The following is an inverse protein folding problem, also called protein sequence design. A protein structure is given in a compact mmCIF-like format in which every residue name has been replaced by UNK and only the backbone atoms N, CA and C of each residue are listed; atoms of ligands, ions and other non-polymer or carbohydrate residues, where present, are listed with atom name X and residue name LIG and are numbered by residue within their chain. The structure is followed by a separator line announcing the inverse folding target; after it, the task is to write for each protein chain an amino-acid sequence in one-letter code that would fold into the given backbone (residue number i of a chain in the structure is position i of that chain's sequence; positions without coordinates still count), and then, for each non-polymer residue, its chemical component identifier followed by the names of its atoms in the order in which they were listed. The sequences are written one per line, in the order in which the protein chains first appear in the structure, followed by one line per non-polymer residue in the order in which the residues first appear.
data_IF_750080583118
#
_entry.id   IF_750080583118
#
_cell.length_a   1.000
_cell.length_b   1.000
_cell.length_c   1.000
_cell.angle_alpha   90.00
_cell.angle_beta   90.00
_cell.angle_gamma   90.00
#
_symmetry.space_group_name_H-M   'P 1'
#
loop_
_entity.id
_entity.type
_entity.pdbx_description
1 polymer ?
#
# COMPACT_ATOMS: atom_id res chain seq x y z
N UNK A 1 -49.49 -50.23 30.39
CA UNK A 1 -50.22 -51.00 29.15
C UNK A 1 -50.05 -50.62 28.01
N UNK A 2 -49.88 -51.32 26.90
CA UNK A 2 -49.06 -51.37 25.77
C UNK A 2 -50.18 -50.76 25.05
N UNK A 3 -49.56 -50.47 23.42
CA UNK A 3 -50.47 -50.20 21.95
C UNK A 3 -51.30 -49.19 21.64
N UNK A 4 -51.09 -48.41 20.40
CA UNK A 4 -49.93 -49.25 18.99
C UNK A 4 -49.58 -48.14 17.97
N UNK A 5 -48.81 -48.60 17.41
CA UNK A 5 -48.09 -48.01 16.24
C UNK A 5 -49.59 -47.94 15.26
N UNK A 6 -49.35 -46.54 14.30
CA UNK A 6 -49.27 -46.96 12.60
C UNK A 6 -48.33 -46.28 11.95
N UNK A 7 -48.15 -46.47 10.73
CA UNK A 7 -47.13 -46.59 9.45
C UNK A 7 -46.93 -45.28 8.68
N UNK A 8 -46.52 -44.90 8.11
CA UNK A 8 -45.76 -44.88 6.96
C UNK A 8 -46.79 -43.72 6.28
N UNK A 9 -46.03 -42.40 5.30
CA UNK A 9 -45.91 -42.28 4.41
C UNK A 9 -45.00 -41.47 4.01
N UNK A 10 -43.66 -41.70 3.13
CA UNK A 10 -42.99 -40.98 2.59
C UNK A 10 -43.15 -39.96 1.52
N UNK A 11 -42.75 -38.98 1.25
CA UNK A 11 -42.75 -37.90 0.54
C UNK A 11 -41.65 -37.35 -0.16
N UNK A 12 -41.76 -36.93 -1.26
CA UNK A 12 -40.37 -36.98 -2.05
C UNK A 12 -39.36 -36.04 -2.01
N UNK A 13 -38.20 -35.88 -2.01
CA UNK A 13 -36.69 -35.25 -2.57
C UNK A 13 -36.83 -34.12 -2.60
N UNK A 14 -36.00 -33.40 -1.38
CA UNK A 14 -35.58 -31.92 -1.75
C UNK A 14 -33.91 -32.34 -2.13
N UNK A 15 -32.92 -31.64 -2.78
CA UNK A 15 -31.98 -32.13 -3.44
C UNK A 15 -30.62 -31.40 -2.57
N UNK A 16 -30.12 -31.73 -2.49
CA UNK A 16 -29.26 -30.40 -0.96
C UNK A 16 -28.40 -29.96 -2.29
N UNK A 17 -28.77 -28.62 -1.94
CA UNK A 17 -27.86 -27.51 -2.43
C UNK A 17 -26.62 -27.18 -2.05
N UNK A 18 -25.74 -28.02 -3.06
CA UNK A 18 -24.46 -27.56 -2.80
C UNK A 18 -24.08 -26.21 -3.39
N UNK A 19 -24.13 -25.33 -2.21
CA UNK A 19 -23.27 -24.12 -2.44
C UNK A 19 -21.75 -24.80 -2.88
N UNK A 20 -21.24 -24.64 -3.74
CA UNK A 20 -19.98 -24.66 -4.25
C UNK A 20 -19.25 -22.82 -3.75
N UNK A 21 -18.19 -23.25 -2.85
CA UNK A 21 -17.57 -22.51 -3.13
C UNK A 21 -16.88 -21.98 -3.87
N UNK A 22 -16.85 -20.63 -4.98
CA UNK A 22 -15.93 -20.44 -5.65
C UNK A 22 -15.05 -19.57 -4.99
N UNK A 23 -14.23 -20.35 -4.52
CA UNK A 23 -12.61 -20.23 -4.03
C UNK A 23 -12.01 -19.39 -5.77
N UNK A 24 -11.68 -18.42 -5.77
CA UNK A 24 -11.22 -17.53 -7.02
C UNK A 24 -9.76 -17.76 -6.91
N UNK A 25 -9.25 -19.63 -7.17
CA UNK A 25 -7.78 -19.00 -7.15
C UNK A 25 -6.80 -18.42 -7.85
N UNK A 26 -6.71 -17.25 -8.10
CA UNK A 26 -5.99 -16.76 -8.94
C UNK A 26 -4.56 -17.66 -9.05
N UNK A 27 -4.55 -18.55 -10.66
CA UNK A 27 -3.55 -19.43 -10.68
C UNK A 27 -2.41 -17.95 -11.38
N UNK A 28 -1.56 -17.27 -11.02
CA UNK A 28 -0.65 -17.07 -11.45
C UNK A 28 0.21 -18.38 -12.27
N UNK A 29 0.26 -17.66 -13.30
CA UNK A 29 1.06 -18.60 -14.44
C UNK A 29 2.33 -17.77 -14.37
N UNK A 30 3.04 -18.98 -13.15
CA UNK A 30 4.18 -18.79 -12.92
C UNK A 30 4.70 -19.74 -14.63
N UNK A 31 5.49 -18.44 -15.35
CA UNK A 31 6.16 -18.20 -17.03
C UNK A 31 7.06 -19.48 -16.76
N UNK A 32 6.71 -20.95 -17.14
CA UNK A 32 7.64 -21.86 -16.86
C UNK A 32 8.73 -21.72 -18.67
N UNK A 33 10.12 -21.51 -18.03
CA UNK A 33 11.31 -21.49 -18.62
C UNK A 33 11.77 -22.59 -19.08
N UNK A 34 11.48 -23.14 -20.08
CA UNK A 34 11.65 -24.90 -20.74
C UNK A 34 13.87 -24.94 -21.01
N UNK A 35 14.15 -25.04 -20.48
CA UNK A 35 15.57 -26.02 -21.29
C UNK A 35 15.95 -27.11 -21.28
N UNK A 36 15.41 -27.48 -22.27
CA UNK A 36 15.98 -29.07 -22.89
C UNK A 36 16.68 -28.73 -23.65
N UNK A 37 17.75 -29.81 -24.00
CA UNK A 37 19.05 -29.64 -25.30
C UNK A 37 18.54 -30.74 -26.25
N UNK A 38 19.23 -29.97 -27.19
CA UNK A 38 19.61 -30.70 -28.57
C UNK A 38 18.74 -31.41 -29.56
N UNK A 39 18.51 -30.42 -30.04
CA UNK A 39 17.45 -31.02 -31.42
C UNK A 39 17.13 -29.34 -32.23
N UNK A 40 17.80 -29.57 -33.39
CA UNK A 40 17.74 -27.83 -34.00
C UNK A 40 15.88 -28.00 -34.75
N UNK A 41 15.40 -27.09 -33.99
CA UNK A 41 14.23 -26.70 -34.32
C UNK A 41 13.84 -25.56 -33.60
N UNK A 42 14.70 -24.35 -34.37
CA UNK A 42 14.09 -22.78 -34.53
C UNK A 42 14.37 -22.83 -32.84
N UNK A 43 15.64 -22.16 -32.41
CA UNK A 43 15.63 -21.65 -31.23
C UNK A 43 14.78 -20.86 -30.24
N UNK A 44 13.93 -20.91 -29.26
CA UNK A 44 12.55 -20.29 -28.31
C UNK A 44 13.01 -18.87 -28.49
N UNK A 45 12.61 -17.52 -29.26
CA UNK A 45 12.88 -16.33 -28.54
C UNK A 45 12.35 -16.31 -27.22
N UNK A 46 13.72 -15.70 -26.80
CA UNK A 46 13.40 -15.50 -25.16
C UNK A 46 12.59 -14.33 -25.40
N UNK A 47 11.67 -14.10 -24.17
CA UNK A 47 10.86 -13.39 -24.26
C UNK A 47 10.39 -13.19 -22.31
N UNK A 48 10.03 -11.90 -22.63
CA UNK A 48 9.71 -11.21 -21.26
C UNK A 48 7.76 -10.74 -21.30
N UNK A 49 6.97 -11.34 -20.29
CA UNK A 49 5.90 -10.98 -20.59
C UNK A 49 5.31 -11.94 -21.96
N UNK A 50 5.89 -12.39 -22.46
CA UNK A 50 5.50 -13.59 -24.25
C UNK A 50 6.14 -12.68 -24.86
N UNK A 51 6.51 -11.34 -24.68
CA UNK A 51 6.50 -11.13 -25.65
C UNK A 51 8.26 -11.40 -26.41
N UNK A 52 8.46 -11.00 -27.34
CA UNK A 52 9.90 -11.37 -27.38
C UNK A 52 10.96 -10.26 -27.40
N UNK A 53 12.11 -10.64 -26.69
CA UNK A 53 13.12 -9.83 -26.62
C UNK A 53 13.55 -8.74 -28.02
N UNK A 54 13.77 -7.90 -27.67
CA UNK A 54 14.68 -7.14 -28.93
C UNK A 54 16.28 -6.70 -28.18
N UNK A 55 16.77 -7.00 -26.80
CA UNK A 55 17.72 -6.95 -26.38
C UNK A 55 17.39 -8.60 -25.20
N UNK A 56 18.76 -8.87 -25.52
CA UNK A 56 18.84 -10.30 -24.37
C UNK A 56 20.29 -9.77 -23.00
N UNK A 57 20.34 -9.63 -22.46
CA UNK A 57 21.71 -9.53 -21.61
C UNK A 57 22.24 -11.18 -21.67
N UNK A 58 23.67 -10.95 -21.56
CA UNK A 58 24.77 -12.23 -21.55
C UNK A 58 25.50 -12.19 -20.71
N UNK A 59 25.90 -11.32 -19.81
CA UNK A 59 27.42 -11.14 -18.95
C UNK A 59 26.53 -10.36 -17.59
N UNK A 60 26.41 -11.50 -16.94
CA UNK A 60 25.74 -11.08 -15.30
C UNK A 60 26.50 -9.83 -14.98
N UNK A 61 26.15 -8.62 -13.99
CA UNK A 61 26.59 -7.32 -14.00
C UNK A 61 27.10 -6.40 -14.59
N UNK A 62 26.84 -6.92 -15.97
CA UNK A 62 27.11 -5.52 -16.83
C UNK A 62 25.72 -4.78 -16.64
N UNK A 63 25.94 -3.36 -16.87
CA UNK A 63 25.31 -2.33 -16.77
C UNK A 63 24.86 -2.21 -18.66
N UNK A 64 23.19 -2.31 -18.67
CA UNK A 64 22.75 -2.57 -19.74
C UNK A 64 22.10 -1.52 -20.23
N UNK A 65 21.68 -0.68 -21.50
CA UNK A 65 21.27 0.86 -21.85
C UNK A 65 20.09 -0.16 -23.06
N UNK A 66 18.76 0.57 -23.00
CA UNK A 66 17.59 0.30 -24.04
C UNK A 66 18.04 1.49 -24.80
N UNK A 67 16.80 1.54 -25.75
CA UNK A 67 16.87 2.76 -26.61
C UNK A 67 15.93 4.07 -26.35
N UNK A 68 15.79 5.10 -26.75
CA UNK A 68 15.06 5.70 -26.88
C UNK A 68 13.54 5.96 -27.20
N UNK A 69 13.04 4.54 -27.46
CA UNK A 69 11.90 3.49 -27.85
C UNK A 69 11.38 2.12 -27.18
N UNK A 70 10.13 1.74 -27.35
CA UNK A 70 10.01 0.91 -26.99
C UNK A 70 10.78 -0.05 -27.23
N UNK A 71 11.19 -1.15 -25.91
CA UNK A 71 12.51 -2.10 -25.90
C UNK A 71 11.75 -3.67 -24.97
N UNK A 72 12.22 -4.40 -25.61
CA UNK A 72 11.96 -5.87 -24.41
C UNK A 72 12.80 -6.24 -24.16
N UNK A 73 13.54 -5.92 -23.45
CA UNK A 73 14.82 -6.49 -22.00
C UNK A 73 14.58 -7.73 -21.60
N UNK A 74 15.52 -8.81 -21.81
CA UNK A 74 16.20 -10.34 -20.38
C UNK A 74 17.15 -9.97 -19.59
N UNK A 75 17.24 -9.85 -19.01
CA UNK A 75 18.45 -9.94 -17.94
C UNK A 75 19.17 -11.39 -17.93
N UNK A 76 19.77 -12.06 -17.13
CA UNK A 76 20.38 -12.79 -16.44
C UNK A 76 20.10 -13.46 -15.65
N UNK A 77 20.62 -14.59 -15.05
CA UNK A 77 19.98 -15.32 -13.94
C UNK A 77 21.15 -14.68 -12.18
N UNK A 78 21.33 -14.02 -12.66
CA UNK A 78 22.40 -13.06 -11.59
C UNK A 78 22.44 -11.51 -11.77
N UNK A 79 23.14 -10.81 -10.98
CA UNK A 79 22.31 -9.38 -10.72
C UNK A 79 22.72 -8.70 -11.97
N UNK A 80 22.01 -7.74 -12.49
CA UNK A 80 21.84 -7.04 -13.56
C UNK A 80 21.78 -5.36 -13.29
N UNK A 81 22.39 -5.15 -14.13
CA UNK A 81 21.54 -3.47 -13.75
C UNK A 81 20.84 -3.09 -15.67
N UNK A 82 19.70 -2.70 -15.51
CA UNK A 82 19.25 -2.65 -16.87
C UNK A 82 18.43 -0.89 -17.12
N UNK A 83 18.44 -0.25 -18.18
CA UNK A 83 18.03 1.20 -18.27
C UNK A 83 17.36 1.27 -19.04
N UNK A 84 15.99 1.04 -19.33
CA UNK A 84 15.31 1.46 -20.50
C UNK A 84 15.18 2.34 -21.17
N UNK A 85 15.23 3.74 -20.95
CA UNK A 85 15.51 4.66 -21.64
C UNK A 85 14.31 5.57 -21.42
N UNK A 86 13.72 5.38 -22.36
CA UNK A 86 12.46 5.69 -22.57
C UNK A 86 11.53 5.42 -24.38
N UNK A 87 9.98 5.60 -24.13
CA UNK A 87 9.25 4.29 -25.17
C UNK A 87 8.56 3.50 -24.03
N UNK A 88 7.70 2.82 -24.17
CA UNK A 88 6.91 2.04 -23.32
C UNK A 88 7.67 0.56 -23.20
N UNK A 89 8.59 0.46 -22.22
CA UNK A 89 9.57 -0.53 -22.13
C UNK A 89 8.73 -1.94 -21.13
N UNK A 90 9.52 -3.15 -21.50
CA UNK A 90 9.31 -4.78 -20.67
C UNK A 90 10.52 -5.11 -20.25
N UNK A 91 10.93 -5.17 -19.12
CA UNK A 91 12.01 -5.43 -18.43
C UNK A 91 11.89 -6.75 -17.74
N UNK A 92 12.33 -7.70 -17.82
CA UNK A 92 12.49 -9.23 -16.96
C UNK A 92 13.87 -9.46 -16.50
N UNK A 93 14.41 -8.77 -14.93
CA UNK A 93 15.92 -8.86 -14.31
C UNK A 93 15.90 -10.59 -14.48
N UNK A 94 15.12 -11.55 -14.03
CA UNK A 94 14.98 -12.52 -13.53
C UNK A 94 15.49 -13.09 -12.40
N UNK A 95 16.64 -13.44 -12.21
CA UNK A 95 17.63 -14.02 -10.87
C UNK A 95 18.78 -13.09 -10.50
N UNK A 96 18.51 -12.56 -9.33
CA UNK A 96 19.85 -12.66 -8.71
C UNK A 96 19.42 -11.03 -8.16
N UNK A 97 19.70 -10.31 -7.16
CA UNK A 97 20.00 -8.77 -7.25
C UNK A 97 19.78 -7.83 -8.14
N UNK A 98 19.21 -7.42 -8.90
CA UNK A 98 18.52 -6.47 -10.12
C UNK A 98 18.69 -5.32 -9.65
N UNK A 99 18.96 -4.03 -10.46
CA UNK A 99 18.51 -2.73 -10.44
C UNK A 99 17.98 -2.58 -12.18
N UNK A 100 16.86 -2.17 -11.90
CA UNK A 100 15.86 -2.41 -13.53
C UNK A 100 15.31 -1.03 -13.19
N UNK A 101 15.31 0.01 -14.34
CA UNK A 101 15.03 1.06 -14.76
C UNK A 101 13.94 1.54 -15.75
N UNK A 102 12.87 1.66 -15.54
CA UNK A 102 12.29 1.80 -16.76
C UNK A 102 12.95 2.67 -18.17
N UNK A 103 12.79 3.90 -17.42
CA UNK A 103 12.64 5.33 -18.39
C UNK A 103 11.89 6.15 -18.31
N UNK A 104 11.34 6.77 -19.24
CA UNK A 104 10.34 7.95 -19.76
C UNK A 104 9.31 7.18 -20.59
N UNK A 105 7.99 6.92 -20.24
CA UNK A 105 6.93 5.82 -20.59
C UNK A 105 6.34 5.56 -19.67
N UNK A 106 5.27 4.62 -20.09
CA UNK A 106 4.11 3.41 -19.44
C UNK A 106 5.35 2.07 -19.36
N UNK A 107 6.15 1.80 -18.12
CA UNK A 107 6.94 0.49 -18.48
C UNK A 107 6.41 -0.92 -17.38
N UNK A 108 7.06 -1.49 -17.80
CA UNK A 108 6.55 -2.82 -16.93
C UNK A 108 7.86 -3.49 -16.67
N UNK A 109 7.72 -4.06 -15.36
CA UNK A 109 9.05 -4.62 -15.22
C UNK A 109 9.35 -5.50 -13.92
N UNK A 110 9.71 -6.46 -13.81
CA UNK A 110 9.69 -7.95 -13.17
C UNK A 110 11.08 -8.17 -12.76
N UNK A 111 11.10 -8.18 -11.27
CA UNK A 111 12.83 -8.41 -10.90
C UNK A 111 12.77 -9.83 -10.43
N UNK A 112 11.71 -10.41 -10.87
CA UNK A 112 11.25 -12.19 -10.19
C UNK A 112 12.20 -12.89 -9.06
N UNK A 113 13.35 -12.71 -8.89
CA UNK A 113 13.71 -13.37 -7.37
C UNK A 113 15.28 -12.82 -7.23
N UNK A 114 15.35 -12.40 -6.21
CA UNK A 114 16.27 -11.36 -5.49
C UNK A 114 15.52 -10.60 -4.60
N UNK A 115 16.98 -9.53 -3.75
CA UNK A 115 16.61 -8.33 -3.39
C UNK A 115 16.78 -7.07 -4.75
N UNK A 116 15.97 -6.84 -5.64
CA UNK A 116 15.41 -5.94 -6.18
C UNK A 116 15.50 -4.28 -6.07
N UNK A 117 15.95 -3.62 -6.95
CA UNK A 117 15.30 -2.34 -6.80
C UNK A 117 14.75 -1.96 -8.25
N UNK A 118 13.47 -1.72 -8.18
CA UNK A 118 12.60 -1.36 -9.55
C UNK A 118 12.45 -0.13 -9.23
N UNK A 119 12.41 0.78 -10.42
CA UNK A 119 12.05 2.36 -10.90
C UNK A 119 11.34 2.39 -12.31
N UNK A 120 10.58 3.09 -12.29
CA UNK A 120 9.63 3.42 -13.48
C UNK A 120 10.21 3.94 -14.07
N UNK A 121 10.82 5.03 -13.87
CA UNK A 121 11.18 6.09 -14.34
C UNK A 121 12.71 6.51 -14.17
N UNK A 122 13.17 7.47 -13.69
CA UNK A 122 14.67 8.10 -13.91
C UNK A 122 15.26 7.97 -12.45
N UNK A 123 16.56 7.14 -12.58
CA UNK A 123 17.73 7.44 -11.36
C UNK A 123 18.54 8.49 -11.45
N UNK A 124 18.40 9.43 -10.39
CA UNK A 124 19.43 10.38 -10.26
C UNK A 124 20.07 10.52 -8.95
N UNK A 125 21.40 10.39 -8.69
CA UNK A 125 21.89 9.77 -7.36
C UNK A 125 22.25 10.95 -6.94
N UNK A 126 22.36 12.10 -7.18
CA UNK A 126 23.14 13.34 -7.15
C UNK A 126 22.59 14.50 -7.35
N UNK A 127 21.69 14.83 -8.29
CA UNK A 127 20.91 15.31 -9.30
C UNK A 127 19.42 15.44 -8.95
N UNK A 128 18.76 16.15 -9.67
CA UNK A 128 17.32 16.08 -9.77
C UNK A 128 16.82 14.85 -10.91
N UNK A 129 16.07 14.29 -10.53
CA UNK A 129 15.29 13.16 -11.43
C UNK A 129 13.72 13.50 -11.98
N UNK A 130 13.36 13.36 -13.02
CA UNK A 130 11.91 13.73 -13.70
C UNK A 130 11.62 12.34 -14.72
N UNK A 131 10.42 12.23 -14.56
CA UNK A 131 9.93 11.43 -15.34
C UNK A 131 8.42 10.89 -14.54
N UNK A 132 7.39 10.42 -15.21
CA UNK A 132 6.32 10.11 -14.82
C UNK A 132 5.75 9.24 -15.61
N UNK A 133 4.99 8.57 -15.67
CA UNK A 133 4.01 7.29 -16.36
C UNK A 133 3.31 6.25 -15.28
N UNK A 134 2.37 5.51 -16.02
CA UNK A 134 1.68 4.61 -15.07
C UNK A 134 2.30 2.99 -15.56
N UNK A 135 3.46 3.44 -14.77
CA UNK A 135 4.08 2.12 -14.94
C UNK A 135 3.88 0.82 -13.69
N UNK A 136 4.68 -0.56 -14.55
CA UNK A 136 3.60 -1.68 -13.33
C UNK A 136 5.10 -2.29 -13.26
N UNK A 137 5.33 -2.31 -11.67
CA UNK A 137 6.80 -3.05 -11.32
C UNK A 137 6.07 -4.39 -10.11
N UNK A 138 6.95 -5.27 -10.54
CA UNK A 138 6.80 -6.59 -10.08
C UNK A 138 7.87 -7.12 -9.26
N UNK A 139 8.06 -7.43 -7.97
CA UNK A 139 9.08 -7.46 -7.07
C UNK A 139 9.48 -9.20 -7.15
N UNK A 140 8.75 -9.90 -6.73
CA UNK A 140 8.76 -11.31 -6.65
C UNK A 140 9.33 -11.97 -5.70
N UNK A 141 9.78 -12.56 -5.36
CA UNK A 141 10.92 -13.22 -4.18
C UNK A 141 12.06 -12.48 -3.52
N UNK A 142 11.67 -11.87 -2.36
CA UNK A 142 13.00 -11.39 -1.66
C UNK A 142 12.57 -10.02 -1.48
N UNK A 143 13.04 -8.93 -0.56
CA UNK A 143 13.14 -8.22 0.02
C UNK A 143 13.91 -6.65 -0.88
N UNK A 144 12.58 -6.49 -1.66
CA UNK A 144 12.33 -5.31 -2.43
C UNK A 144 12.38 -4.07 -2.33
N UNK A 145 12.62 -2.88 -3.33
CA UNK A 145 12.56 -1.71 -2.81
C UNK A 145 11.60 -0.97 -4.71
N UNK A 146 10.58 -0.55 -4.51
CA UNK A 146 9.78 0.32 -5.30
C UNK A 146 10.41 1.81 -5.22
N UNK A 147 9.89 2.35 -6.71
CA UNK A 147 9.32 3.43 -6.57
C UNK A 147 9.08 3.74 -8.18
N UNK A 148 7.53 3.86 -8.03
CA UNK A 148 7.36 3.98 -9.48
C UNK A 148 7.93 4.81 -10.43
N UNK A 149 7.83 6.44 -10.24
CA UNK A 149 8.45 7.28 -11.01
C UNK A 149 9.91 7.25 -10.42
N UNK A 150 10.18 8.27 -10.51
CA UNK A 150 11.45 8.82 -10.41
C UNK A 150 12.14 8.75 -8.85
N UNK A 151 13.72 8.15 -9.04
CA UNK A 151 14.41 7.92 -8.18
C UNK A 151 15.55 9.22 -7.78
N UNK A 152 15.65 10.71 -6.86
CA UNK A 152 16.58 11.18 -6.75
C UNK A 152 17.02 11.45 -4.96
N UNK A 153 18.07 10.14 -4.72
CA UNK A 153 18.39 10.59 -3.06
C UNK A 153 19.44 11.83 -2.89
N UNK A 154 19.60 12.35 -3.89
CA UNK A 154 20.57 13.23 -3.95
C UNK A 154 20.28 15.07 -4.35
N UNK A 155 18.93 14.76 -4.75
CA UNK A 155 18.16 15.76 -5.26
C UNK A 155 16.74 15.84 -5.32
N UNK A 156 15.90 16.59 -5.95
CA UNK A 156 14.77 16.53 -6.46
C UNK A 156 14.28 14.95 -7.43
N UNK A 157 13.23 14.64 -7.06
CA UNK A 157 12.20 13.78 -7.93
C UNK A 157 10.96 14.33 -8.11
N UNK A 158 11.06 14.20 -9.31
CA UNK A 158 9.05 14.69 -9.85
C UNK A 158 8.89 13.95 -10.88
N UNK A 159 7.52 13.12 -10.33
CA UNK A 159 6.88 12.18 -11.41
C UNK A 159 5.80 11.74 -10.72
N UNK A 160 4.84 11.28 -11.17
CA UNK A 160 3.66 11.04 -11.11
C UNK A 160 2.49 10.13 -12.03
N UNK A 161 1.64 9.52 -11.66
CA UNK A 161 0.59 8.81 -12.50
C UNK A 161 0.28 7.49 -12.29
N UNK A 162 -0.61 6.72 -12.35
CA UNK A 162 -1.38 5.81 -12.08
C UNK A 162 -0.55 4.52 -11.83
N UNK A 163 0.33 4.17 -10.30
CA UNK A 163 1.33 3.56 -10.78
C UNK A 163 0.86 2.09 -10.26
N UNK A 164 1.19 0.45 -10.61
CA UNK A 164 1.17 -0.65 -10.15
C UNK A 164 2.56 -1.16 -9.72
N UNK A 165 2.04 -1.27 -8.07
CA UNK A 165 3.66 -1.78 -7.77
C UNK A 165 2.82 -3.14 -6.68
N UNK A 166 3.49 -4.64 -6.85
CA UNK A 166 3.33 -6.02 -6.56
C UNK A 166 4.34 -6.30 -5.80
N UNK A 167 4.59 -6.50 -4.95
CA UNK A 167 5.84 -6.53 -3.77
C UNK A 167 6.09 -7.93 -3.80
N UNK A 168 5.69 -9.01 -3.93
CA UNK A 168 5.60 -10.49 -3.35
C UNK A 168 6.13 -10.63 -2.56
N UNK A 169 6.73 -11.77 -1.59
CA UNK A 169 7.17 -12.52 -0.54
C UNK A 169 8.17 -11.76 -0.39
N UNK A 170 8.39 -11.01 0.72
CA UNK A 170 9.50 -10.79 1.22
C UNK A 170 9.09 -9.37 2.30
N UNK A 171 9.95 -8.47 2.85
CA UNK A 171 9.95 -6.99 3.64
C UNK A 171 10.57 -6.03 2.63
N UNK A 172 9.08 -5.73 1.70
CA UNK A 172 9.03 -4.29 1.37
C UNK A 172 9.27 -2.93 1.09
N UNK A 173 9.62 -2.42 0.15
CA UNK A 173 9.60 -0.74 0.10
C UNK A 173 8.84 -0.15 -0.57
N UNK A 174 8.08 0.20 -0.64
CA UNK A 174 7.58 0.62 -2.21
C UNK A 174 6.85 2.29 -1.76
N UNK A 175 6.93 2.79 -2.96
CA UNK A 175 6.41 4.59 -2.52
C UNK A 175 5.70 4.45 -4.33
N UNK A 176 4.80 4.65 -4.46
CA UNK A 176 3.85 5.14 -5.93
C UNK A 176 4.43 6.00 -6.83
N UNK A 177 4.42 6.81 -6.40
CA UNK A 177 5.48 8.09 -7.11
C UNK A 177 6.88 8.12 -6.97
N UNK A 178 7.59 9.11 -6.63
CA UNK A 178 8.82 9.67 -6.83
C UNK A 178 8.94 9.57 -5.40
N UNK A 179 10.27 9.40 -5.10
CA UNK A 179 11.50 9.69 -3.69
C UNK A 179 12.79 10.33 -3.77
N UNK A 180 13.00 11.32 -3.02
CA UNK A 180 14.19 12.27 -3.37
C UNK A 180 14.07 12.73 -1.97
N UNK A 181 15.41 13.89 -2.65
CA UNK A 181 15.71 15.11 -1.05
C UNK A 181 14.09 15.77 -0.78
N UNK A 182 14.19 16.11 -1.93
CA UNK A 182 12.47 16.33 -1.73
C UNK A 182 12.07 15.28 -3.05
N UNK A 183 10.37 15.10 -2.83
CA UNK A 183 9.65 14.78 -4.22
C UNK A 183 8.67 15.77 -4.30
N UNK A 184 8.10 15.45 -5.56
CA UNK A 184 6.50 15.54 -6.06
C UNK A 184 6.31 14.72 -7.00
N UNK A 185 4.65 14.29 -6.46
CA UNK A 185 4.10 13.31 -7.45
C UNK A 185 2.54 13.59 -7.26
N UNK A 186 1.52 12.41 -7.35
CA UNK A 186 0.19 12.44 -7.34
C UNK A 186 -0.07 11.51 -8.41
N UNK A 187 -1.41 10.42 -8.34
CA UNK A 187 -1.86 9.44 -8.77
C UNK A 187 -2.43 9.02 -8.18
N UNK A 188 -3.30 7.82 -9.02
CA UNK A 188 -4.11 7.02 -7.90
C UNK A 188 -3.82 5.45 -8.48
N UNK A 189 -2.51 5.63 -7.02
CA UNK A 189 -1.68 4.46 -7.10
C UNK A 189 -2.50 2.92 -6.39
N UNK A 190 -1.60 2.20 -6.86
CA UNK A 190 -2.18 0.28 -6.90
C UNK A 190 -1.04 -0.24 -6.22
N UNK A 191 -0.78 -0.46 -4.61
CA UNK A 191 0.11 -0.90 -4.34
C UNK A 191 -0.59 -2.12 -3.49
N UNK A 192 0.40 -3.44 -3.15
CA UNK A 192 0.24 -4.73 -2.91
C UNK A 192 1.57 -5.25 -2.53
N UNK A 193 1.74 -5.58 -0.88
CA UNK A 193 2.86 -5.29 -0.55
C UNK A 193 2.73 -7.57 -0.81
N UNK A 194 2.28 -8.05 -0.15
CA UNK A 194 2.28 -9.48 -0.22
C UNK A 194 2.86 -9.96 1.21
N UNK A 195 2.93 -11.19 0.93
CA UNK A 195 3.51 -11.85 2.70
C UNK A 195 4.69 -11.04 3.20
N UNK A 196 4.83 -10.34 3.69
CA UNK A 196 6.08 -9.83 5.20
C UNK A 196 5.48 -8.65 5.47
N UNK A 197 6.84 -7.91 6.29
CA UNK A 197 6.24 -7.07 7.10
C UNK A 197 6.80 -5.92 5.66
N UNK A 198 5.54 -5.33 5.08
CA UNK A 198 5.85 -3.91 4.25
C UNK A 198 5.73 -2.88 4.44
N UNK A 199 6.75 -1.60 3.83
CA UNK A 199 6.20 -0.44 3.75
C UNK A 199 5.66 0.42 2.63
N UNK A 200 4.64 0.94 2.59
CA UNK A 200 3.86 1.20 1.20
C UNK A 200 3.80 3.00 1.66
N UNK A 201 3.91 3.57 0.92
CA UNK A 201 3.23 5.15 0.45
C UNK A 201 2.67 5.28 -0.74
N UNK A 202 1.61 5.41 -1.09
CA UNK A 202 0.58 5.76 -1.80
C UNK A 202 1.56 6.61 -3.01
N UNK A 203 1.50 8.09 -2.34
CA UNK A 203 2.55 9.33 -3.29
C UNK A 203 3.91 8.97 -2.82
N UNK A 204 4.70 10.31 -2.23
CA UNK A 204 5.81 10.81 -2.78
C UNK A 204 6.34 10.57 -1.48
N UNK A 205 8.10 10.19 -1.60
CA UNK A 205 8.65 10.27 -0.09
C UNK A 205 9.87 11.42 -0.39
N UNK A 206 10.05 11.92 0.79
CA UNK A 206 11.26 12.79 1.08
C UNK A 206 11.95 12.67 1.86
N UNK A 207 13.23 12.06 1.84
CA UNK A 207 14.51 12.15 2.75
C UNK A 207 15.29 12.95 4.40
N UNK A 208 14.75 14.55 3.52
CA UNK A 208 14.98 15.26 4.17
C UNK A 208 14.59 16.86 3.57
N UNK A 209 13.91 17.03 3.11
CA UNK A 209 12.90 17.77 2.34
C UNK A 209 11.47 17.78 2.42
N UNK A 210 10.94 18.51 1.38
CA UNK A 210 9.42 18.54 1.41
C UNK A 210 8.75 17.93 0.11
N UNK A 211 7.85 16.73 0.77
CA UNK A 211 7.35 15.99 -0.26
C UNK A 211 5.84 16.52 -0.45
N UNK A 212 5.14 16.01 -1.87
CA UNK A 212 3.76 16.48 -2.35
C UNK A 212 2.89 15.54 -3.35
N UNK A 213 2.13 15.05 -2.78
CA UNK A 213 1.37 13.97 -3.40
C UNK A 213 -0.37 14.51 -3.23
N UNK A 214 -0.89 13.17 -4.16
CA UNK A 214 -2.37 13.23 -3.60
C UNK A 214 -3.01 11.99 -4.99
N UNK A 215 -4.01 11.65 -4.41
CA UNK A 215 -4.65 10.84 -5.42
C UNK A 215 -5.67 9.84 -4.43
N UNK A 216 -6.52 9.17 -4.88
CA UNK A 216 -7.25 7.73 -4.75
C UNK A 216 -6.33 6.88 -4.82
N UNK A 217 -5.55 6.38 -3.71
CA UNK A 217 -4.79 5.35 -3.62
C UNK A 217 -5.23 4.11 -3.24
N UNK A 218 -4.82 2.58 -3.66
CA UNK A 218 -5.32 1.65 -2.39
C UNK A 218 -3.58 0.89 -1.99
N UNK A 219 -3.57 0.80 -0.77
CA UNK A 219 -2.44 -0.07 -0.70
C UNK A 219 -3.67 -1.50 0.27
N UNK A 220 -2.83 -2.48 -0.18
CA UNK A 220 -2.75 -3.75 0.86
C UNK A 220 -1.86 -4.31 1.19
N UNK A 221 -1.90 -4.93 2.64
CA UNK A 221 -0.83 -5.48 3.03
C UNK A 221 -0.77 -7.03 2.78
N UNK A 222 -1.57 -7.21 2.86
CA UNK A 222 -1.41 -8.91 2.68
C UNK A 222 -0.95 -9.52 4.20
N UNK A 223 -0.63 -10.78 4.39
CA UNK A 223 0.36 -11.71 5.91
C UNK A 223 1.06 -10.58 6.06
N UNK A 224 1.34 -10.29 6.95
CA UNK A 224 2.90 -9.50 8.03
C UNK A 224 2.59 -8.22 8.87
N UNK A 225 3.13 -7.50 9.29
CA UNK A 225 3.36 -6.51 9.92
C UNK A 225 3.26 -5.09 9.21
N UNK A 226 2.37 -4.48 8.42
CA UNK A 226 2.97 -3.65 7.39
C UNK A 226 2.79 -1.90 8.32
N UNK A 227 3.18 -1.13 7.43
CA UNK A 227 3.58 0.37 7.86
C UNK A 227 2.86 0.91 6.63
N UNK A 228 1.34 1.89 6.90
CA UNK A 228 0.99 2.28 5.15
C UNK A 228 1.48 4.26 5.75
N UNK A 229 0.78 4.53 4.61
CA UNK A 229 0.82 5.98 4.53
C UNK A 229 -0.14 6.31 3.10
N UNK A 230 -1.58 6.40 3.15
CA UNK A 230 -1.80 6.63 1.23
C UNK A 230 -0.89 7.63 0.58
N UNK A 231 -1.41 8.71 1.10
CA UNK A 231 -0.57 10.13 0.33
C UNK A 231 1.03 10.15 0.64
N UNK A 232 1.47 10.51 1.22
CA UNK A 232 2.92 11.37 1.43
C UNK A 232 4.13 11.17 2.62
N UNK A 233 5.45 11.23 2.45
CA UNK A 233 6.04 10.99 3.43
C UNK A 233 7.19 12.17 3.29
N UNK A 234 7.06 12.82 4.30
CA UNK A 234 8.57 13.67 4.13
C UNK A 234 9.20 14.50 5.68
N UNK A 235 10.38 14.28 5.56
CA UNK A 235 11.03 15.13 6.84
C UNK A 235 10.77 16.46 7.52
N UNK A 236 9.84 16.96 6.54
CA UNK A 236 9.51 18.65 7.05
C UNK A 236 8.53 18.84 6.44
N UNK A 237 7.79 19.18 5.65
CA UNK A 237 6.20 18.68 5.17
C UNK A 237 6.00 17.70 3.71
N UNK A 238 4.92 16.85 4.51
CA UNK A 238 4.08 16.83 3.07
C UNK A 238 2.68 17.03 3.03
N UNK A 239 2.22 17.51 1.75
CA UNK A 239 1.38 18.24 1.69
C UNK A 239 1.11 18.08 0.91
N UNK A 240 -0.58 18.42 0.28
CA UNK A 240 -1.41 17.66 -0.72
C UNK A 240 -2.87 17.68 -0.54
N UNK A 241 -3.80 17.09 -1.24
CA UNK A 241 -5.25 17.49 -1.32
C UNK A 241 -5.47 15.74 -0.42
N UNK A 242 -5.19 15.24 0.19
CA UNK A 242 -5.37 14.10 0.69
C UNK A 242 -5.61 12.35 0.09
N UNK A 243 -6.40 13.25 -1.22
CA UNK A 243 -6.65 11.59 -1.79
C UNK A 243 -7.95 10.69 -1.36
N UNK A 244 -8.57 10.21 -1.51
CA UNK A 244 -9.75 9.36 -0.87
C UNK A 244 -9.16 7.86 -1.00
N UNK A 245 -8.41 7.50 0.33
CA UNK A 245 -7.38 6.39 -0.03
C UNK A 245 -8.49 5.17 0.64
N UNK A 246 -7.96 3.85 0.24
CA UNK A 246 -8.31 2.54 0.91
C UNK A 246 -6.63 1.80 1.42
N UNK A 247 -7.02 1.79 2.21
CA UNK A 247 -5.95 1.00 3.36
C UNK A 247 -6.09 -0.45 4.19
N UNK A 248 -5.72 -1.62 3.53
CA UNK A 248 -6.23 -2.38 3.58
C UNK A 248 -4.83 -3.48 4.47
N UNK A 249 -4.84 -3.44 5.67
CA UNK A 249 -3.52 -4.09 6.62
C UNK A 249 -3.89 -5.46 6.58
N UNK A 250 -4.61 -5.77 6.04
CA UNK A 250 -4.68 -7.57 5.82
C UNK A 250 -5.51 -8.34 7.29
N UNK A 251 -5.52 -9.32 7.26
CA UNK A 251 -6.24 -10.09 8.13
C UNK A 251 -5.69 -10.44 9.88
N UNK A 252 -4.35 -10.49 9.88
CA UNK A 252 -3.50 -10.29 10.52
C UNK A 252 -3.19 -8.79 11.12
N UNK A 253 -3.48 -7.88 10.74
CA UNK A 253 -3.28 -6.79 10.59
C UNK A 253 -1.98 -6.07 10.71
N UNK A 254 -1.30 -4.92 10.95
CA UNK A 254 -0.09 -4.27 11.20
C UNK A 254 0.07 -3.83 12.27
N UNK A 255 1.27 -2.05 12.12
CA UNK A 255 1.52 -1.64 13.10
C UNK A 255 0.93 -0.52 12.94
N UNK A 256 0.59 0.29 11.60
CA UNK A 256 -0.05 1.47 10.99
C UNK A 256 -0.22 1.84 10.15
N UNK A 257 -1.40 2.45 9.75
CA UNK A 257 -2.59 3.00 8.94
C UNK A 257 -2.56 4.62 9.02
N UNK A 258 -1.96 5.82 8.00
CA UNK A 258 -2.95 6.93 7.80
C UNK A 258 -2.85 7.23 6.61
N UNK A 259 -4.41 7.53 6.42
CA UNK A 259 -4.78 8.00 5.46
C UNK A 259 -3.61 8.68 4.36
N UNK A 260 -4.04 10.27 4.99
CA UNK A 260 -2.95 10.59 3.88
C UNK A 260 -1.85 11.07 4.41
N UNK A 261 -0.69 12.24 4.01
CA UNK A 261 0.65 12.66 4.62
C UNK A 261 0.73 12.10 6.07
N UNK A 262 2.50 11.78 6.38
CA UNK A 262 2.90 11.85 7.21
C UNK A 262 4.14 12.62 7.52
N UNK A 263 4.92 13.12 8.58
CA UNK A 263 6.24 13.26 8.56
C UNK A 263 6.75 12.79 9.68
N UNK A 264 7.96 12.47 9.68
CA UNK A 264 9.02 11.27 10.40
C UNK A 264 10.14 12.41 11.15
N UNK A 265 10.04 13.44 10.82
CA UNK A 265 11.05 14.26 11.72
C UNK A 265 10.75 14.83 13.25
N UNK A 266 11.35 14.33 14.24
CA UNK A 266 10.78 14.39 15.77
C UNK A 266 11.27 16.48 15.71
N UNK A 267 11.73 17.04 14.61
CA UNK A 267 12.23 18.17 14.89
C UNK A 267 10.75 18.66 14.37
N UNK A 268 9.75 18.07 13.92
CA UNK A 268 8.17 18.50 13.64
C UNK A 268 8.28 19.24 12.20
N UNK A 269 7.00 18.98 11.57
CA UNK A 269 6.55 19.24 10.15
C UNK A 269 5.20 19.43 10.04
N UNK A 270 5.46 19.72 8.77
CA UNK A 270 3.31 19.66 8.17
C UNK A 270 3.17 18.86 7.50
N UNK A 271 2.31 17.98 7.48
CA UNK A 271 1.77 16.79 7.10
C UNK A 271 0.05 17.83 6.89
N UNK A 272 -0.28 17.96 5.73
CA UNK A 272 -1.79 18.75 5.64
C UNK A 272 -1.96 17.70 4.26
N UNK A 273 -3.35 17.17 4.36
CA UNK A 273 -4.33 16.26 3.33
C UNK A 273 -5.14 16.22 4.64
N UNK A 274 -6.79 16.13 3.82
CA UNK A 274 -7.95 15.78 4.13
C UNK A 274 -8.86 14.97 3.24
N UNK A 275 -8.58 13.63 3.05
CA UNK A 275 -9.16 13.01 2.66
C UNK A 275 -10.08 12.03 3.11
N UNK A 276 -11.20 11.41 2.42
CA UNK A 276 -12.58 10.50 3.02
C UNK A 276 -11.83 9.34 2.80
N UNK A 277 -11.13 8.63 4.24
CA UNK A 277 -10.48 7.40 3.85
C UNK A 277 -11.11 6.49 4.50
N UNK A 278 -10.74 5.47 3.90
CA UNK A 278 -11.16 4.11 4.39
C UNK A 278 -9.76 3.01 4.66
N UNK A 279 -9.86 2.99 5.85
CA UNK A 279 -8.66 2.19 6.94
C UNK A 279 -9.33 0.81 7.41
N UNK A 280 -8.46 -0.12 7.10
CA UNK A 280 -8.87 -1.47 7.41
C UNK A 280 -7.98 -1.98 8.16
N UNK A 281 -8.03 -2.39 9.65
CA UNK A 281 -7.24 -2.63 10.63
C UNK A 281 -7.28 -4.42 10.53
N UNK A 282 -6.44 -5.21 11.05
CA UNK A 282 -6.60 -6.93 11.11
C UNK A 282 -7.11 -6.87 12.90
N UNK A 283 -5.64 -7.91 13.14
CA UNK A 283 -5.88 -8.49 14.31
C UNK A 283 -5.02 -8.40 15.27
N UNK A 284 -4.05 -7.18 15.05
CA UNK A 284 -2.05 -6.77 15.92
C UNK A 284 -3.49 -5.75 16.52
N UNK A 285 -2.95 -5.08 17.28
CA UNK A 285 -2.64 -3.56 18.34
C UNK A 285 -2.25 -2.65 16.88
N UNK A 286 -3.09 -1.62 16.58
CA UNK A 286 -2.68 -0.87 15.67
C UNK A 286 -2.78 0.27 15.74
N UNK A 287 -2.09 1.57 15.36
CA UNK A 287 -2.58 2.77 14.93
C UNK A 287 -3.16 3.58 13.97
N UNK A 288 -4.21 3.82 13.96
CA UNK A 288 -5.15 4.22 12.68
C UNK A 288 -5.23 5.24 12.70
N UNK A 289 -4.78 6.28 11.88
CA UNK A 289 -5.14 8.02 11.30
C UNK A 289 -5.73 7.93 10.16
N UNK A 290 -7.18 8.52 9.94
CA UNK A 290 -7.76 8.73 8.97
C UNK A 290 -6.70 9.90 8.21
N UNK A 291 -7.16 11.10 8.44
CA UNK A 291 -6.21 12.48 7.79
C UNK A 291 -4.81 12.07 8.46
N UNK A 292 -4.11 12.77 7.97
CA UNK A 292 -2.22 13.15 8.47
C UNK A 292 -2.16 13.16 10.04
N UNK A 293 -1.10 12.55 9.82
CA UNK A 293 -0.40 12.98 10.91
C UNK A 293 0.90 12.08 11.35
N UNK A 294 1.87 12.07 12.47
CA UNK A 294 1.92 13.57 13.52
C UNK A 294 2.41 14.87 12.83
N UNK A 295 1.24 15.81 13.04
CA UNK A 295 1.68 16.82 12.50
C UNK A 295 1.31 18.39 13.47
N UNK A 296 1.88 19.12 13.00
CA UNK A 296 1.54 20.82 13.57
C UNK A 296 -0.06 21.13 13.85
N UNK A 297 -0.60 20.89 15.25
CA UNK A 297 -1.94 21.31 15.16
C UNK A 297 -2.46 22.56 15.01
N UNK A 298 -2.25 23.33 13.95
CA UNK A 298 -3.36 24.99 13.30
C UNK A 298 -3.63 24.25 12.13
N UNK A 299 -4.34 23.04 12.18
CA UNK A 299 -4.55 22.42 10.98
C UNK A 299 -6.61 23.03 10.64
N UNK A 300 -6.54 22.94 9.38
CA UNK A 300 -8.42 23.49 8.93
C UNK A 300 -8.62 22.96 8.37
N UNK A 301 -8.98 21.33 7.76
CA UNK A 301 -9.17 20.53 7.40
C UNK A 301 -8.88 18.97 8.01
N UNK A 302 -10.32 18.13 7.34
CA UNK A 302 -10.12 16.77 8.02
C UNK A 302 -11.33 16.26 7.24
N UNK A 303 -11.28 15.64 6.43
CA UNK A 303 -12.06 14.46 6.12
C UNK A 303 -13.01 13.37 6.27
N UNK A 304 -14.05 12.95 5.74
CA UNK A 304 -15.03 12.06 6.41
C UNK A 304 -14.50 10.75 6.48
N UNK A 305 -13.72 10.32 7.75
CA UNK A 305 -13.21 9.27 7.42
C UNK A 305 -14.06 7.71 7.56
N UNK A 306 -14.03 6.62 7.28
CA UNK A 306 -14.29 5.19 7.63
C UNK A 306 -13.29 3.90 7.97
N UNK A 307 -13.16 4.02 9.66
CA UNK A 307 -11.98 2.90 10.28
C UNK A 307 -12.40 2.17 10.89
N UNK A 308 -12.10 0.86 10.82
CA UNK A 308 -12.46 -0.56 11.24
C UNK A 308 -11.14 -0.82 11.75
N UNK A 309 -10.82 -1.03 13.16
CA UNK A 309 -9.76 -1.59 13.75
C UNK A 309 -9.81 -2.83 13.75
N UNK A 310 -10.58 -3.86 14.03
CA UNK A 310 -10.77 -5.35 14.02
C UNK A 310 -10.64 -6.02 14.96
N UNK A 311 -9.67 -7.00 15.22
CA UNK A 311 -9.10 -7.74 17.01
C UNK A 311 -8.19 -7.11 17.36
N UNK A 312 -8.04 -6.30 18.59
CA UNK A 312 -6.88 -6.42 18.73
C UNK A 312 -6.87 -5.27 20.03
N UNK A 313 -5.99 -4.13 20.50
CA UNK A 313 -6.26 -3.24 21.28
C UNK A 313 -5.56 -1.96 20.79
N UNK A 314 -6.74 -1.33 19.67
CA UNK A 314 -6.74 -0.69 18.85
C UNK A 314 -6.73 1.36 19.41
N UNK A 315 -5.45 1.64 18.88
CA UNK A 315 -5.96 3.32 18.73
C UNK A 315 -6.12 4.07 17.62
N UNK A 316 -7.54 4.68 17.20
CA UNK A 316 -8.03 5.03 16.22
C UNK A 316 -8.54 6.13 16.46
N UNK A 317 -7.84 6.89 15.57
CA UNK A 317 -7.69 8.71 15.20
C UNK A 317 -8.91 8.56 13.72
N UNK A 318 -10.07 9.06 14.21
CA UNK A 318 -10.78 9.52 12.90
C UNK A 318 -9.94 10.83 11.97
N UNK A 319 -9.64 12.15 12.85
CA UNK A 319 -9.04 13.16 11.91
C UNK A 319 -7.46 13.05 12.11
N UNK A 320 -6.91 14.29 11.73
CA UNK A 320 -5.40 14.16 12.24
C UNK A 320 -4.92 14.17 13.59
N UNK A 321 -3.83 13.53 13.45
CA UNK A 321 -2.85 13.61 14.82
C UNK A 321 -2.08 14.56 15.22
N UNK A 322 -1.50 14.76 16.60
CA UNK A 322 -0.73 15.75 17.04
C UNK A 322 0.83 15.44 16.69
N UNK A 323 1.71 16.63 17.25
CA UNK A 323 3.39 15.47 17.28
C UNK A 323 3.55 14.68 17.86
N UNK A 324 2.80 14.26 19.01
CA UNK A 324 3.44 13.45 20.07
C UNK A 324 2.09 12.26 19.88
N UNK A 325 1.64 12.02 18.28
CA UNK A 325 0.95 10.95 18.02
C UNK A 325 -0.02 10.29 19.55
N UNK A 326 -0.26 11.34 20.21
CA UNK A 326 -1.61 11.01 21.21
C UNK A 326 -2.75 11.79 21.41
N UNK A 327 -3.01 12.79 20.41
CA UNK A 327 -4.42 12.98 20.83
C UNK A 327 -4.50 13.99 19.22
N UNK A 328 -5.76 14.14 18.99
CA UNK A 328 -5.95 14.70 17.43
C UNK A 328 -5.43 16.21 18.15
N UNK A 329 -5.61 16.30 16.40
CA UNK A 329 -4.40 17.50 15.93
C UNK A 329 -5.60 18.77 15.53
N UNK A 330 -6.15 20.32 16.29
CA UNK A 330 -6.56 21.49 15.58
C UNK A 330 -8.35 21.56 16.31
N UNK A 331 -8.95 22.07 15.11
CA UNK A 331 -10.33 22.51 15.50
C UNK A 331 -11.05 22.08 13.95
N UNK A 332 -10.55 21.87 13.30
CA UNK A 332 -11.06 21.17 11.41
C UNK A 332 -11.80 19.46 12.42
N UNK A 333 -12.88 19.05 12.14
CA UNK A 333 -12.90 17.45 11.79
C UNK A 333 -13.74 17.19 11.07
N UNK A 334 -13.97 16.02 10.11
CA UNK A 334 -14.77 15.39 9.31
C UNK A 334 -15.67 14.59 10.44
N UNK A 335 -16.66 14.04 9.86
CA UNK A 335 -17.90 13.45 10.25
C UNK A 335 -17.51 11.95 10.28
N UNK A 336 -16.71 10.97 11.07
CA UNK A 336 -15.87 9.96 11.12
C UNK A 336 -16.98 8.73 11.42
N UNK A 337 -16.37 7.80 11.00
CA UNK A 337 -16.93 6.33 11.37
C UNK A 337 -16.13 5.52 11.71
N UNK A 338 -16.27 5.47 13.24
CA UNK A 338 -14.61 4.50 14.22
C UNK A 338 -15.58 3.43 14.09
N UNK A 339 -15.38 2.21 14.26
CA UNK A 339 -15.45 0.50 14.77
C UNK A 339 -13.52 0.19 15.42
N UNK A 340 -14.25 0.19 16.39
CA UNK A 340 -12.37 -0.45 17.23
C UNK A 340 -13.03 -1.83 17.19
N UNK A 341 -13.87 -2.91 17.45
CA UNK A 341 -14.13 -4.07 17.22
C UNK A 341 -13.59 -5.29 18.36
N UNK A 342 -12.98 -5.98 18.33
CA UNK A 342 -12.51 -7.20 19.33
C UNK A 342 -11.47 -6.38 20.19
N UNK A 343 -12.06 -6.10 21.47
CA UNK A 343 -10.72 -5.54 22.30
C UNK A 343 -10.83 -4.68 23.13
N UNK A 344 -9.48 -3.66 22.91
CA UNK A 344 -9.70 -2.60 24.39
C UNK A 344 -9.27 -1.26 23.40
N UNK A 345 -10.15 -0.96 22.82
CA UNK A 345 -9.57 0.48 21.73
C UNK A 345 -9.57 1.53 22.78
N UNK A 346 -9.49 2.54 22.10
CA UNK A 346 -9.34 3.83 21.91
C UNK A 346 -9.71 4.63 20.60
N UNK A 347 -10.72 5.57 21.00
CA UNK A 347 -11.36 5.83 19.77
C UNK A 347 -11.43 7.30 19.93
N UNK A 348 -10.85 8.13 18.94
CA UNK A 348 -10.69 9.85 18.90
C UNK A 348 -11.39 10.38 17.66
N UNK A 349 -12.75 10.71 17.37
CA UNK A 349 -13.52 11.30 16.48
C UNK A 349 -13.69 12.73 16.48
N UNK A 350 -12.19 13.46 17.28
CA UNK A 350 -12.54 14.66 16.73
C UNK A 350 -13.65 15.70 17.01
N UNK A 351 -13.60 17.01 16.44
CA UNK A 351 -14.84 17.74 17.37
C UNK A 351 -16.24 18.21 16.09
N UNK A 352 -16.14 17.11 15.20
CA UNK A 352 -17.38 16.90 14.43
C UNK A 352 -18.80 16.29 14.54
N UNK A 353 -19.20 15.54 14.10
CA UNK A 353 -20.33 14.97 14.41
C UNK A 353 -20.24 13.03 14.14
N UNK A 354 -19.46 12.88 14.88
CA UNK A 354 -18.99 11.30 14.77
C UNK A 354 -19.78 10.01 15.33
N UNK A 355 -19.79 8.90 14.37
CA UNK A 355 -20.10 7.71 14.89
C UNK A 355 -18.80 6.78 15.11
N UNK A 356 -19.15 6.51 16.46
CA UNK A 356 -18.15 5.54 17.47
C UNK A 356 -18.98 4.11 17.87
N UNK A 357 -18.34 3.10 17.87
CA UNK A 357 -18.23 2.00 18.42
C UNK A 357 -17.58 1.14 18.68
N UNK A 358 -17.44 0.76 19.94
CA UNK A 358 -16.28 -0.09 20.77
C UNK A 358 -16.22 -0.98 20.43
N UNK A 359 -17.75 -2.04 20.53
CA UNK A 359 -17.25 -3.11 19.67
C UNK A 359 -17.81 -3.88 20.69
N UNK A 360 -17.61 -5.72 20.40
CA UNK A 360 -18.32 -6.25 21.82
C UNK A 360 -17.10 -6.33 23.16
N UNK A 361 -17.15 -6.14 24.28
CA UNK A 361 -17.00 -6.08 25.26
C UNK A 361 -15.53 -7.07 25.16
N UNK A 362 -14.28 -6.67 25.24
CA UNK A 362 -13.21 -7.24 25.44
C UNK A 362 -13.50 -7.97 26.51
N UNK A 363 -11.98 -9.24 27.04
CA UNK A 363 -11.77 -9.86 28.22
C UNK A 363 -11.16 -8.82 29.28
N UNK A 364 -10.35 -8.03 28.53
CA UNK A 364 -9.18 -7.33 29.15
C UNK A 364 -9.32 -5.82 29.45
N UNK A 365 -10.36 -5.39 29.43
CA UNK A 365 -10.72 -4.14 29.39
C UNK A 365 -11.51 -3.11 28.73
N UNK A 366 -12.40 -2.00 29.56
CA UNK A 366 -12.78 -0.98 29.00
C UNK A 366 -12.83 -0.43 27.51
N UNK A 367 -13.57 -0.51 26.41
CA UNK A 367 -13.21 0.65 25.38
C UNK A 367 -13.32 2.45 25.59
N UNK A 368 -12.36 3.22 24.99
CA UNK A 368 -12.72 4.08 25.74
C UNK A 368 -12.94 4.88 24.33
N UNK A 369 -13.59 5.68 24.15
CA UNK A 369 -14.63 6.76 23.06
C UNK A 369 -14.70 7.89 23.48
N UNK A 370 -14.06 8.74 22.96
CA UNK A 370 -13.89 10.59 23.18
C UNK A 370 -14.36 11.06 21.37
N UNK A 371 -15.41 11.14 21.65
CA UNK A 371 -15.89 12.27 20.30
C UNK A 371 -15.89 13.13 20.59
N UNK A 372 -15.10 13.89 21.51
CA UNK A 372 -14.14 15.44 21.77
C UNK A 372 -15.21 16.71 21.60
N UNK A 373 -15.47 16.87 20.70
CA UNK A 373 -15.96 18.11 20.34
C UNK A 373 -17.31 17.60 19.07
N UNK A 374 -18.81 17.91 19.53
CA UNK A 374 -19.72 17.45 18.47
C UNK A 374 -20.79 17.24 19.00
N UNK A 375 -21.40 16.26 18.32
CA UNK A 375 -22.92 15.53 18.27
C UNK A 375 -22.60 14.42 17.82
N UNK A 376 -21.95 13.74 18.66
CA UNK A 376 -21.48 12.06 18.15
C UNK A 376 -22.91 11.31 19.03
N UNK A 377 -22.18 10.19 18.17
CA UNK A 377 -23.10 8.76 18.93
C UNK A 377 -22.21 7.59 18.78
N UNK A 378 -21.72 7.43 20.12
CA UNK A 378 -21.25 6.23 20.45
C UNK A 378 -21.97 5.05 21.13
N UNK A 379 -21.29 3.83 20.74
CA UNK A 379 -22.40 2.58 20.38
C UNK A 379 -21.15 1.63 21.90
N UNK A 380 -21.55 0.30 22.51
CA UNK A 380 -20.81 -0.30 22.69
C UNK A 380 -19.14 0.30 23.52
N UNK A 381 -19.51 1.21 23.51
CA UNK A 381 -18.13 1.41 24.41
C UNK A 381 -18.73 2.25 26.13
N UNK A 382 -17.21 1.55 27.24
CA UNK A 382 -17.77 1.55 28.24
C UNK A 382 -17.47 2.81 29.18
N UNK A 383 -16.30 3.24 28.52
CA UNK A 383 -15.84 5.08 29.08
C UNK A 383 -15.67 5.40 27.73
N UNK A 384 -16.41 6.76 28.33
CA UNK A 384 -16.89 8.27 27.05
C UNK A 384 -16.54 9.49 27.74
N UNK A 385 -16.10 10.12 26.77
CA UNK A 385 -15.62 11.48 27.17
C UNK A 385 -16.13 12.34 25.78
N UNK A 386 -16.49 13.29 26.05
CA UNK A 386 -16.65 14.56 24.60
C UNK A 386 -18.07 14.57 24.09
N UNK A 387 -19.22 13.45 25.10
CA UNK A 387 -20.07 13.35 24.31
C UNK A 387 -21.51 14.22 24.84
N UNK A 388 -22.24 14.99 23.88
CA UNK A 388 -23.09 15.81 24.40
C UNK A 388 -24.77 15.24 24.98
#
# INVERSE_FOLDING_TARGET
MPHPEHQRAAGPGRRPHRTAAAGLACALAAGSVVLLGTGDAGARAVTCFGVPATLVVTTPGATTEGTPGDDVIVGTPGPDTIHGLGGDDLICGLAGDDVLVGGLGDDQADGSAGADQLRGDSFSPTGDATGGGNDRLLGGDGDDQFTGDSYAPGGKATGGGDDQLIGGPGNDRMTGDSRGLSAVGGGADRIDGGPGDDAMLGDSGAFAGDATGSGDDVLLGGPGAETMTGDSEAARNAVGGGGDDLLDLGADGGISAIGDHTVTSPAGGRANGAGDDRIIGGASDEYLVGDSGPADARRTAAGDDTISGGAGNDRVYGDNVDLTGTASAGTAGGADFLDGGEGVDTLRAGPAGDFLTGGPDGPDGPDACDGEGGKDFATGCETFAGLP
#
